data_IF_418375099104
#
_entry.id   IF_418375099104
#
_cell.length_a   1.000
_cell.length_b   1.000
_cell.length_c   1.000
_cell.angle_alpha   90.00
_cell.angle_beta   90.00
_cell.angle_gamma   90.00
#
_symmetry.space_group_name_H-M   'P 1'
#
loop_
_entity.id
_entity.type
_entity.pdbx_description
1 polymer ?
#
# COMPACT_ATOMS: atom_id res chain seq x y z
N UNK A 1 -13.43 -4.09 8.27
CA UNK A 1 -12.67 -3.32 6.83
C UNK A 1 -13.91 -2.08 6.53
N UNK A 2 -14.31 -0.90 6.13
CA UNK A 2 -14.69 0.32 5.59
C UNK A 2 -14.82 0.61 4.74
N UNK A 3 -13.86 0.51 3.96
CA UNK A 3 -13.24 0.32 2.78
C UNK A 3 -13.20 -1.25 1.79
N UNK A 4 -13.69 -1.26 0.56
CA UNK A 4 -13.01 -2.47 -0.13
C UNK A 4 -11.85 -2.24 -0.55
N UNK A 5 -11.07 -3.64 -0.92
CA UNK A 5 -9.44 -3.53 -1.18
C UNK A 5 -9.48 -2.95 -2.88
N UNK A 6 -10.68 -2.79 -3.86
CA UNK A 6 -10.36 -1.79 -5.17
C UNK A 6 -10.48 -0.21 -4.95
N UNK A 7 -11.32 -0.08 -3.83
CA UNK A 7 -11.18 1.48 -3.48
C UNK A 7 -9.66 1.99 -3.32
N UNK A 8 -8.83 1.26 -2.64
CA UNK A 8 -7.78 1.81 -2.40
C UNK A 8 -6.80 2.63 -3.74
N UNK A 9 -7.13 2.50 -4.68
CA UNK A 9 -6.32 3.32 -5.81
C UNK A 9 -6.91 4.25 -5.94
N UNK A 10 -8.04 5.14 -5.52
CA UNK A 10 -8.74 6.17 -5.22
C UNK A 10 -8.24 6.74 -4.23
N UNK A 11 -7.07 6.16 -3.33
CA UNK A 11 -6.54 7.09 -2.59
C UNK A 11 -5.27 8.41 -2.65
N UNK A 12 -4.86 9.20 -2.35
CA UNK A 12 -4.01 10.20 -2.06
C UNK A 12 -3.05 9.91 -1.54
N UNK A 13 -3.23 9.00 -0.33
CA UNK A 13 -1.90 9.24 1.14
C UNK A 13 -2.66 7.81 1.22
N UNK A 14 -1.96 6.75 1.11
CA UNK A 14 -1.88 5.17 1.93
C UNK A 14 -1.26 5.35 3.07
N UNK A 15 -1.47 4.79 4.12
CA UNK A 15 -0.41 4.31 4.84
C UNK A 15 -0.44 2.76 5.50
N UNK A 16 0.21 2.18 5.30
CA UNK A 16 0.19 0.93 5.64
C UNK A 16 0.87 0.16 6.71
N UNK A 17 0.10 -0.50 7.51
CA UNK A 17 1.00 -1.09 9.04
C UNK A 17 1.25 -2.01 8.90
N UNK A 18 0.95 -3.09 7.88
CA UNK A 18 0.78 -4.52 7.46
C UNK A 18 1.76 -4.87 6.21
N UNK A 19 2.26 -6.18 6.33
CA UNK A 19 3.02 -6.49 5.27
C UNK A 19 2.55 -6.48 4.10
N UNK A 20 1.46 -5.75 3.30
CA UNK A 20 0.77 -6.21 2.66
C UNK A 20 1.02 -6.73 1.06
N UNK A 21 2.32 -6.18 0.42
CA UNK A 21 3.37 -7.09 -0.44
C UNK A 21 3.31 -8.40 -0.39
N UNK A 22 3.49 -9.20 0.47
CA UNK A 22 3.73 -10.46 1.05
C UNK A 22 2.57 -10.87 1.62
N UNK A 23 1.65 -10.70 2.38
CA UNK A 23 0.35 -11.05 3.19
C UNK A 23 -0.96 -10.79 2.23
N UNK A 24 -0.64 -9.89 1.14
CA UNK A 24 -1.82 -9.46 0.41
C UNK A 24 -1.56 -9.45 -1.14
N UNK A 25 -0.59 -10.20 -1.48
CA UNK A 25 -0.48 -9.42 -3.29
C UNK A 25 -1.10 -9.26 -4.27
N UNK A 26 -2.44 -10.00 -4.45
CA UNK A 26 -3.51 -9.55 -5.43
C UNK A 26 -3.95 -7.99 -4.68
N UNK A 27 -4.49 -7.39 -3.44
CA UNK A 27 -4.62 -6.36 -2.91
C UNK A 27 -3.39 -5.66 -3.23
N UNK A 28 -2.45 -5.85 -3.40
CA UNK A 28 -1.29 -4.86 -2.90
C UNK A 28 -1.25 -4.61 -4.36
N UNK A 29 -1.64 -4.88 -5.99
CA UNK A 29 -1.66 -4.07 -7.12
C UNK A 29 -2.70 -2.70 -6.94
N UNK A 30 -3.61 -2.56 -6.25
CA UNK A 30 -4.30 -1.47 -6.11
C UNK A 30 -3.57 -0.35 -5.37
N UNK A 31 -2.89 -0.39 -4.25
CA UNK A 31 -1.91 0.11 -3.88
C UNK A 31 -0.70 0.58 -4.77
N UNK A 32 -0.17 -0.04 -5.42
CA UNK A 32 0.42 0.41 -6.64
C UNK A 32 0.06 1.17 -7.85
N UNK A 33 -1.38 0.72 -8.41
CA UNK A 33 -1.77 1.35 -8.75
C UNK A 33 -2.25 3.26 -8.38
N UNK A 34 -2.60 3.24 -7.32
CA UNK A 34 -2.77 4.47 -6.48
C UNK A 34 -1.51 4.97 -6.84
N UNK A 35 -0.26 4.82 -5.95
CA UNK A 35 1.23 4.96 -6.31
C UNK A 35 1.28 5.98 -8.01
N UNK A 36 1.19 5.07 -8.58
CA UNK A 36 1.34 5.63 -10.14
C UNK A 36 0.29 6.65 -10.39
N UNK A 37 -0.63 6.92 -9.78
CA UNK A 37 -1.36 7.75 -9.93
C UNK A 37 -1.12 9.10 -9.21
N UNK A 38 0.01 8.98 -8.44
CA UNK A 38 0.72 10.03 -7.36
C UNK A 38 0.17 10.33 -5.98
N UNK A 39 -0.29 8.96 -5.86
CA UNK A 39 -0.51 9.15 -4.52
C UNK A 39 0.79 8.31 -3.40
N UNK A 40 0.59 9.30 -2.40
CA UNK A 40 1.96 9.34 -1.15
C UNK A 40 1.60 7.35 -0.23
N UNK A 41 2.82 6.81 -0.28
CA UNK A 41 2.63 5.09 0.04
C UNK A 41 3.37 5.42 1.07
N UNK A 42 2.70 5.40 2.52
CA UNK A 42 4.03 5.16 3.81
C UNK A 42 3.45 3.63 4.39
N UNK A 43 4.62 3.31 4.30
CA UNK A 43 4.76 1.85 5.64
C UNK A 43 5.55 1.90 7.21
N UNK A 44 4.45 1.67 7.57
CA UNK A 44 4.93 1.80 9.13
C UNK A 44 5.40 0.56 9.50
N UNK A 45 6.03 -0.19 9.93
CA UNK A 45 6.54 -1.46 10.24
C UNK A 45 8.13 -1.40 11.16
N UNK A 46 7.88 -2.08 12.19
CA UNK A 46 9.27 -1.74 12.30
C UNK A 46 10.47 -3.08 11.91
N UNK A 47 10.19 -3.42 10.79
CA UNK A 47 11.47 -4.08 10.19
C UNK A 47 10.93 -3.22 8.38
N UNK A 48 12.17 -3.49 7.82
CA UNK A 48 12.28 -3.16 6.39
C UNK A 48 11.81 -5.08 5.66
N UNK A 49 10.19 -4.63 5.22
CA UNK A 49 9.92 -5.69 4.34
C UNK A 49 9.85 -5.62 3.07
N UNK A 50 9.20 -6.43 2.00
CA UNK A 50 9.31 -6.25 0.55
C UNK A 50 7.84 -5.06 0.41
N UNK A 51 6.93 -4.74 1.37
CA UNK A 51 5.97 -3.74 1.69
C UNK A 51 6.87 -2.43 1.55
N UNK A 52 7.99 -2.17 2.23
CA UNK A 52 8.32 -1.15 2.33
C UNK A 52 9.77 -0.57 1.97
N UNK A 53 10.11 -1.82 0.49
CA UNK A 53 10.86 -1.24 -0.75
C UNK A 53 9.89 -1.06 -1.62
N UNK A 54 8.51 -1.00 -1.69
CA UNK A 54 7.55 -0.31 -2.56
C UNK A 54 7.34 1.20 -1.98
N UNK A 55 6.89 1.51 -0.56
CA UNK A 55 6.83 2.59 -0.04
C UNK A 55 7.44 3.69 -0.71
N UNK A 56 7.22 5.01 -0.33
CA UNK A 56 7.73 6.60 -0.38
C UNK A 56 7.96 6.94 0.79
N UNK A 57 8.17 6.30 2.16
CA UNK A 57 8.04 6.49 3.31
C UNK A 57 8.24 5.19 4.05
#
# INVERSE_FOLDING_TARGET
MTTNLIDIQNSDVIMATSNMAENHPVGFQWVMKAKERGAKFIHVDPRFTRTSAAADI
#
